data_IF_162112002549
#
_entry.id   IF_162112002549
#
_cell.length_a   1.000
_cell.length_b   1.000
_cell.length_c   1.000
_cell.angle_alpha   90.00
_cell.angle_beta   90.00
_cell.angle_gamma   90.00
#
_symmetry.space_group_name_H-M   'P 1'
#
loop_
_entity.id
_entity.type
_entity.pdbx_description
1 polymer ?
#
# COMPACT_ATOMS: atom_id res chain seq x y z
N UNK A 1 36.08 9.84 51.85
CA UNK A 1 36.84 10.95 51.51
C UNK A 1 36.15 11.98 49.82
N UNK A 2 35.18 12.19 50.01
CA UNK A 2 35.84 14.07 49.86
C UNK A 2 36.30 14.57 48.06
N UNK A 3 35.33 15.23 47.51
CA UNK A 3 34.77 16.63 47.84
C UNK A 3 34.07 16.52 46.34
N UNK A 4 32.81 17.10 46.29
CA UNK A 4 32.40 18.03 45.68
C UNK A 4 33.00 19.36 45.35
N UNK A 5 32.25 20.09 44.03
CA UNK A 5 32.42 21.22 43.58
C UNK A 5 31.64 21.61 42.81
N UNK A 6 30.37 22.21 43.30
CA UNK A 6 29.51 22.69 43.03
C UNK A 6 30.45 24.20 42.63
N UNK A 7 30.05 25.11 41.77
CA UNK A 7 30.49 26.48 40.84
C UNK A 7 28.81 26.84 40.43
N UNK A 8 28.09 27.75 40.95
CA UNK A 8 26.86 28.36 40.77
C UNK A 8 27.58 29.94 40.10
N UNK A 9 27.47 30.50 38.97
CA UNK A 9 27.44 32.16 38.93
C UNK A 9 26.02 32.07 38.41
N UNK A 10 25.90 33.51 39.29
CA UNK A 10 24.61 34.40 38.85
C UNK A 10 24.76 35.63 38.61
N UNK A 11 23.60 35.91 38.16
CA UNK A 11 23.32 37.44 37.79
C UNK A 11 23.79 38.01 36.13
N UNK A 12 22.84 39.09 35.74
CA UNK A 12 21.67 39.55 35.76
C UNK A 12 22.06 41.34 34.81
N UNK A 13 20.88 41.85 34.91
CA UNK A 13 20.86 43.37 33.97
C UNK A 13 19.92 43.48 33.08
N UNK A 14 19.07 44.16 32.57
CA UNK A 14 18.29 45.34 33.51
C UNK A 14 17.36 46.01 31.91
N UNK A 15 16.28 45.94 32.58
CA UNK A 15 15.05 46.51 32.05
C UNK A 15 15.33 48.06 31.19
N UNK A 16 14.75 48.22 29.52
CA UNK A 16 14.24 49.49 29.91
C UNK A 16 12.83 49.99 29.26
N UNK A 17 12.21 50.22 30.09
CA UNK A 17 10.33 50.63 29.44
C UNK A 17 10.41 52.20 29.27
N UNK A 18 10.01 52.44 27.88
CA UNK A 18 9.34 53.76 27.76
C UNK A 18 8.21 53.61 27.41
N UNK A 19 7.31 54.25 28.54
CA UNK A 19 6.42 54.36 27.77
C UNK A 19 5.99 55.47 26.90
N UNK A 20 4.81 55.52 26.17
CA UNK A 20 4.09 56.95 26.44
C UNK A 20 2.09 56.66 25.80
N UNK A 21 1.24 57.05 26.65
CA UNK A 21 -0.16 57.43 26.41
C UNK A 21 -0.50 58.31 25.96
N UNK A 22 -1.76 58.40 25.18
CA UNK A 22 -2.04 59.67 25.35
C UNK A 22 -3.71 59.16 24.25
N UNK A 23 -4.47 59.61 25.12
CA UNK A 23 -5.84 58.95 25.09
C UNK A 23 -6.54 60.63 24.41
N UNK A 24 -7.31 60.87 23.78
CA UNK A 24 -8.32 61.26 23.87
C UNK A 24 -9.99 61.67 23.11
N UNK A 25 -10.56 61.33 23.88
CA UNK A 25 -12.25 61.70 23.33
C UNK A 25 -12.69 62.48 22.97
N UNK A 26 -13.74 61.92 21.50
CA UNK A 26 -14.49 62.90 20.70
C UNK A 26 -15.92 62.45 20.42
N UNK A 27 -17.13 62.44 21.02
CA UNK A 27 -18.37 61.96 20.68
C UNK A 27 -18.97 63.24 20.21
N UNK A 28 -19.49 62.54 18.69
CA UNK A 28 -20.69 63.36 18.30
C UNK A 28 -21.74 62.79 17.52
N UNK A 29 -23.02 62.67 17.97
CA UNK A 29 -24.11 62.21 16.85
C UNK A 29 -24.87 63.02 16.02
N UNK A 30 -25.48 62.27 14.99
CA UNK A 30 -26.26 62.64 14.37
C UNK A 30 -26.60 62.19 12.81
N UNK A 31 -27.68 61.65 12.82
CA UNK A 31 -28.92 61.71 12.10
C UNK A 31 -29.06 61.28 10.34
N UNK A 32 -29.47 60.38 9.78
CA UNK A 32 -30.13 60.11 8.81
C UNK A 32 -30.01 60.48 7.35
N UNK A 33 -29.84 59.35 6.67
CA UNK A 33 -30.18 59.42 5.37
C UNK A 33 -30.43 57.74 4.58
N UNK A 34 -31.46 57.50 4.85
CA UNK A 34 -32.18 56.47 3.95
C UNK A 34 -31.69 56.67 2.41
N UNK A 35 -31.04 55.37 1.78
CA UNK A 35 -30.86 55.46 0.56
C UNK A 35 -30.83 53.73 0.82
N UNK A 36 -32.04 53.51 0.03
CA UNK A 36 -32.27 51.79 -0.64
C UNK A 36 -30.95 51.80 -2.03
N UNK A 37 -29.98 51.41 -1.91
CA UNK A 37 -29.35 50.79 -3.48
C UNK A 37 -29.13 49.22 -3.13
N UNK A 38 -29.85 48.68 -4.22
CA UNK A 38 -29.70 47.09 -4.20
C UNK A 38 -28.50 46.84 -4.58
N UNK A 39 -27.49 46.71 -3.83
CA UNK A 39 -26.32 45.77 -4.73
C UNK A 39 -26.54 44.96 -4.46
N UNK A 40 -26.82 44.10 -5.82
CA UNK A 40 -26.47 42.28 -5.76
C UNK A 40 -25.11 41.86 -4.60
N UNK A 41 -25.25 41.65 -3.49
CA UNK A 41 -24.40 40.87 -2.87
C UNK A 41 -24.04 39.39 -3.61
N UNK A 42 -23.00 39.16 -4.05
CA UNK A 42 -22.25 38.24 -4.43
C UNK A 42 -22.65 36.93 -3.34
N UNK A 43 -23.49 36.17 -3.24
CA UNK A 43 -23.24 35.27 -1.66
C UNK A 43 -22.00 34.79 -1.73
N UNK A 44 -21.44 34.57 -1.00
CA UNK A 44 -20.14 34.05 -1.04
C UNK A 44 -20.46 33.23 0.13
N UNK A 45 -21.05 32.08 -1.11
CA UNK A 45 -20.97 29.96 -0.54
C UNK A 45 -20.02 29.90 0.15
N UNK A 46 -20.27 29.98 1.29
CA UNK A 46 -19.88 29.14 2.45
C UNK A 46 -20.00 27.77 2.14
N UNK A 47 -19.96 27.75 1.02
CA UNK A 47 -20.20 26.28 0.60
C UNK A 47 -19.38 24.91 1.58
N UNK A 48 -20.22 25.00 2.50
CA UNK A 48 -20.97 23.50 3.54
C UNK A 48 -20.37 22.34 2.47
N UNK A 49 -19.55 21.87 2.16
CA UNK A 49 -19.59 20.80 1.23
C UNK A 49 -20.70 19.64 1.86
N UNK A 50 -21.46 19.79 0.47
CA UNK A 50 -22.38 18.31 0.93
C UNK A 50 -21.85 17.34 0.57
N UNK A 51 -21.86 16.80 1.55
CA UNK A 51 -20.94 15.28 1.39
C UNK A 51 -21.65 14.89 0.27
N UNK A 52 -20.97 14.91 -0.82
CA UNK A 52 -21.24 14.04 -2.58
C UNK A 52 -21.49 12.22 -2.14
N UNK A 53 -22.99 12.12 -2.65
CA UNK A 53 -23.34 10.74 -2.42
C UNK A 53 -22.24 9.70 -3.20
N UNK A 54 -21.49 10.20 -4.10
CA UNK A 54 -20.28 9.09 -4.50
C UNK A 54 -18.61 9.44 -3.72
N UNK A 55 -19.10 9.81 -2.40
CA UNK A 55 -17.79 9.87 -2.18
C UNK A 55 -17.03 8.57 -1.48
N UNK A 56 -16.23 8.74 -1.43
CA UNK A 56 -15.54 7.26 -1.27
C UNK A 56 -14.30 7.41 -0.19
N UNK A 57 -14.24 6.98 0.92
CA UNK A 57 -13.05 6.36 2.07
C UNK A 57 -12.53 5.19 2.11
N UNK A 58 -10.79 5.16 2.54
CA UNK A 58 -10.07 4.31 2.26
C UNK A 58 -9.15 4.33 3.89
N UNK A 59 -9.76 3.39 4.63
CA UNK A 59 -8.96 2.71 5.94
C UNK A 59 -7.88 2.01 5.48
N UNK A 60 -6.43 2.43 6.15
CA UNK A 60 -5.52 1.55 5.56
C UNK A 60 -5.10 0.10 6.95
N UNK A 61 -4.10 -0.60 6.53
CA UNK A 61 -4.17 -1.18 7.70
C UNK A 61 -2.52 -0.38 8.81
N UNK A 62 -1.94 -1.15 8.98
CA UNK A 62 -0.89 -0.89 10.04
C UNK A 62 0.21 0.17 9.34
N UNK A 63 -0.01 0.58 7.35
CA UNK A 63 0.84 1.50 7.07
C UNK A 63 0.05 2.20 6.38
N UNK A 64 1.12 3.24 5.74
CA UNK A 64 0.69 4.57 5.44
C UNK A 64 0.66 4.37 3.69
N UNK A 65 -0.03 5.09 3.03
CA UNK A 65 -0.62 5.18 1.37
C UNK A 65 0.81 5.51 0.91
N UNK A 66 1.50 5.58 0.96
CA UNK A 66 3.23 5.59 0.62
C UNK A 66 4.47 4.24 0.91
N UNK A 67 3.60 3.33 1.66
CA UNK A 67 3.99 1.83 1.72
C UNK A 67 4.86 1.23 0.45
N UNK A 68 4.73 1.74 -0.59
CA UNK A 68 5.25 1.12 -2.21
C UNK A 68 4.79 -0.39 -2.50
N UNK A 69 3.57 -0.56 -1.99
CA UNK A 69 3.17 -2.06 -1.95
C UNK A 69 1.70 -1.93 -1.94
N UNK A 70 1.19 -2.22 -0.93
CA UNK A 70 -0.43 -2.78 -0.58
C UNK A 70 -1.25 -1.35 -0.80
N UNK A 71 -1.17 -0.48 0.41
CA UNK A 71 -1.88 0.61 0.53
C UNK A 71 -1.66 1.59 -0.51
N UNK A 72 -0.42 1.80 -0.66
CA UNK A 72 0.02 2.64 -2.42
C UNK A 72 -0.99 2.05 -3.71
N UNK A 73 -0.87 0.69 -3.58
CA UNK A 73 -1.91 0.33 -4.91
C UNK A 73 -3.64 0.88 -4.60
N UNK A 74 -3.94 0.71 -3.52
CA UNK A 74 -5.49 0.71 -3.49
C UNK A 74 -5.79 2.16 -3.53
N UNK A 75 -4.58 2.94 -2.69
CA UNK A 75 -4.26 4.51 -2.71
C UNK A 75 -4.92 4.86 -4.42
N UNK A 76 -3.93 4.37 -5.09
CA UNK A 76 -3.75 4.77 -7.14
C UNK A 76 -5.02 4.58 -7.36
N UNK A 77 -5.88 3.51 -6.82
CA UNK A 77 -7.19 3.38 -7.40
C UNK A 77 -8.34 4.18 -7.05
N UNK A 78 -8.12 4.76 -5.79
CA UNK A 78 -8.49 6.29 -5.29
C UNK A 78 -8.77 7.58 -6.21
N UNK A 79 -7.73 7.51 -6.32
CA UNK A 79 -6.87 8.46 -7.25
C UNK A 79 -7.49 8.53 -9.23
N UNK A 80 -7.61 7.17 -9.08
CA UNK A 80 -7.77 6.99 -10.53
C UNK A 80 -9.01 7.43 -10.65
N UNK A 81 -10.13 7.06 -9.62
CA UNK A 81 -11.87 7.59 -9.27
C UNK A 81 -11.91 8.71 -9.21
N UNK A 82 -11.13 9.50 -8.05
CA UNK A 82 -11.20 10.56 -8.11
C UNK A 82 -11.06 11.29 -9.56
N UNK A 83 -9.96 11.20 -10.40
CA UNK A 83 -9.91 11.55 -11.80
C UNK A 83 -11.08 11.66 -12.80
N UNK A 84 -11.44 10.25 -12.67
CA UNK A 84 -12.41 9.90 -13.62
C UNK A 84 -13.38 10.60 -13.60
N UNK A 85 -14.33 11.40 -12.28
CA UNK A 85 -15.61 11.46 -11.88
C UNK A 85 -14.98 13.14 -11.50
N UNK A 86 -14.01 13.80 -11.43
CA UNK A 86 -13.73 15.11 -11.43
C UNK A 86 -13.94 15.47 -9.65
N UNK A 87 -13.95 14.36 -8.68
CA UNK A 87 -13.77 14.57 -7.15
C UNK A 87 -12.37 15.07 -6.66
N UNK A 88 -12.52 15.78 -5.73
CA UNK A 88 -11.35 16.58 -5.48
C UNK A 88 -11.11 15.34 -3.96
N UNK A 89 -9.92 15.26 -3.41
CA UNK A 89 -9.27 14.69 -2.69
C UNK A 89 -10.14 15.27 -0.92
N UNK A 90 -10.45 14.85 -0.54
CA UNK A 90 -11.03 15.58 0.72
C UNK A 90 -12.30 15.14 1.11
N UNK A 91 -13.56 16.43 1.73
CA UNK A 91 -14.98 15.71 2.36
C UNK A 91 -15.16 15.91 1.07
N UNK A 92 -16.13 14.95 1.00
CA UNK A 92 -17.00 14.95 0.10
C UNK A 92 -16.71 14.25 -1.66
N UNK A 93 -15.44 13.84 -1.77
CA UNK A 93 -14.82 13.76 -2.83
C UNK A 93 -14.37 12.16 -2.25
N UNK A 94 -12.34 11.90 -2.14
CA UNK A 94 -12.12 10.47 -1.81
C UNK A 94 -11.00 10.91 -0.58
N UNK A 95 -10.71 10.16 0.31
CA UNK A 95 -9.87 10.30 1.34
C UNK A 95 -9.21 8.87 1.71
N UNK A 96 -8.33 9.22 2.45
CA UNK A 96 -8.24 8.06 3.09
C UNK A 96 -7.63 8.18 4.60
N UNK A 97 -8.08 7.33 5.50
CA UNK A 97 -7.44 7.64 6.87
C UNK A 97 -6.39 6.64 7.02
N UNK A 98 -5.35 7.08 7.85
CA UNK A 98 -4.06 5.70 7.79
C UNK A 98 -4.19 5.37 9.16
N UNK A 99 -4.30 4.16 9.51
CA UNK A 99 -4.41 3.62 10.74
C UNK A 99 -2.72 3.05 11.44
N UNK A 100 -2.33 3.31 12.26
CA UNK A 100 -1.14 3.14 13.01
C UNK A 100 -1.05 1.60 13.30
N UNK A 101 -2.04 1.45 14.29
CA UNK A 101 -2.13 -0.26 14.79
C UNK A 101 -3.70 -0.39 14.41
N UNK A 102 -4.04 -1.72 14.79
CA UNK A 102 -5.20 -2.78 14.86
C UNK A 102 -5.96 -1.58 15.37
N UNK A 103 -6.25 -0.64 16.49
CA UNK A 103 -6.98 -0.19 17.70
C UNK A 103 -7.13 0.90 17.06
N UNK A 104 -6.70 1.65 15.58
CA UNK A 104 -7.08 2.79 14.93
C UNK A 104 -8.13 2.46 13.99
N UNK A 105 -8.30 1.13 13.83
CA UNK A 105 -9.46 0.86 12.43
C UNK A 105 -10.59 0.99 12.98
N UNK A 106 -11.44 0.33 13.84
CA UNK A 106 -12.41 1.32 14.84
C UNK A 106 -12.95 2.37 14.33
N UNK A 107 -12.06 3.19 15.20
CA UNK A 107 -12.30 5.02 15.23
C UNK A 107 -11.88 5.48 13.93
N UNK A 108 -11.10 5.16 13.15
CA UNK A 108 -11.04 5.15 11.39
C UNK A 108 -12.22 4.76 10.71
N UNK A 109 -13.21 3.51 10.54
CA UNK A 109 -14.42 3.73 10.25
C UNK A 109 -15.62 4.44 10.80
N UNK A 110 -15.27 5.32 12.05
CA UNK A 110 -16.69 5.73 12.49
C UNK A 110 -16.44 6.91 12.30
N UNK A 111 -15.00 7.74 11.93
CA UNK A 111 -14.31 8.67 11.60
C UNK A 111 -14.97 8.83 9.85
N UNK A 112 -14.81 8.76 9.21
CA UNK A 112 -15.13 8.32 7.94
C UNK A 112 -16.84 8.55 7.61
N UNK A 113 -17.55 7.30 8.41
CA UNK A 113 -18.92 7.31 8.49
C UNK A 113 -19.26 8.47 8.82
N UNK A 114 -19.18 9.35 9.81
CA UNK A 114 -19.21 10.54 10.33
C UNK A 114 -18.69 11.38 9.60
N UNK A 115 -17.91 11.32 9.06
CA UNK A 115 -17.99 12.54 8.15
C UNK A 115 -18.51 12.60 6.67
N UNK A 116 -19.26 11.58 6.66
CA UNK A 116 -20.73 11.33 5.60
C UNK A 116 -19.93 10.93 4.43
N UNK A 117 -18.47 10.06 4.29
CA UNK A 117 -18.40 9.47 2.83
C UNK A 117 -19.26 8.26 2.56
N UNK A 118 -19.64 7.85 1.27
CA UNK A 118 -20.73 6.72 1.44
C UNK A 118 -20.07 5.37 1.11
N UNK A 119 -18.75 4.79 0.65
CA UNK A 119 -18.53 4.17 -0.02
C UNK A 119 -16.98 4.03 0.88
N UNK A 120 -17.01 2.80 1.94
CA UNK A 120 -15.38 2.91 2.93
C UNK A 120 -15.04 1.69 2.81
N UNK A 121 -13.64 1.66 2.14
CA UNK A 121 -13.14 0.48 2.17
C UNK A 121 -12.23 -0.25 3.06
N UNK A 122 -12.12 -1.07 3.78
CA UNK A 122 -10.94 -1.59 4.80
C UNK A 122 -10.22 -2.31 3.82
N UNK A 123 -8.99 -1.73 3.96
CA UNK A 123 -8.01 -2.63 2.88
C UNK A 123 -6.65 -3.46 4.11
N UNK A 124 -6.96 -4.71 3.78
CA UNK A 124 -6.18 -5.68 4.29
C UNK A 124 -7.25 -6.20 5.76
N UNK A 125 -6.84 -7.93 5.39
CA UNK A 125 -7.66 -9.32 6.20
C UNK A 125 -7.69 -8.88 7.61
N UNK A 126 -7.40 -7.84 7.99
CA UNK A 126 -7.04 -7.24 9.15
C UNK A 126 -8.42 -6.62 9.58
N UNK A 127 -9.21 -6.03 8.58
CA UNK A 127 -10.29 -5.35 9.22
C UNK A 127 -11.36 -5.47 8.75
N UNK A 128 -11.28 -6.99 8.87
CA UNK A 128 -12.74 -7.77 8.47
C UNK A 128 -13.71 -7.63 9.79
N UNK A 129 -13.29 -7.78 10.40
CA UNK A 129 -13.96 -7.70 11.85
C UNK A 129 -14.77 -5.92 12.12
N UNK A 130 -13.88 -4.87 11.89
CA UNK A 130 -14.31 -3.47 12.10
C UNK A 130 -15.41 -3.76 10.94
N UNK A 131 -14.96 -3.59 9.14
CA UNK A 131 -15.95 -3.84 8.49
C UNK A 131 -16.93 -4.21 8.89
N UNK A 132 -17.67 -5.28 9.62
CA UNK A 132 -18.35 -5.73 9.43
C UNK A 132 -19.20 -4.86 11.01
N UNK A 133 -18.61 -4.67 11.66
CA UNK A 133 -19.40 -4.10 12.92
C UNK A 133 -19.65 -2.17 12.55
N UNK A 134 -18.93 -1.83 11.56
CA UNK A 134 -19.33 -0.48 10.65
C UNK A 134 -20.46 -0.53 9.74
N UNK A 135 -20.31 -1.75 9.47
CA UNK A 135 -21.20 -2.08 8.23
C UNK A 135 -22.71 -2.30 8.97
N UNK A 136 -22.32 -2.88 10.07
CA UNK A 136 -24.08 -3.21 10.59
C UNK A 136 -24.12 -1.74 11.57
N UNK A 137 -23.67 -0.96 11.64
CA UNK A 137 -23.75 0.21 12.68
C UNK A 137 -24.82 1.36 11.34
N UNK A 138 -24.17 0.94 10.41
CA UNK A 138 -24.45 2.11 9.40
C UNK A 138 -25.06 1.73 7.95
N UNK A 139 -26.08 1.03 7.76
CA UNK A 139 -26.97 0.44 7.18
C UNK A 139 -27.24 1.13 5.60
N UNK A 140 -27.34 2.22 5.70
CA UNK A 140 -27.27 2.95 3.99
C UNK A 140 -26.22 3.39 3.44
N UNK A 141 -24.56 2.88 4.44
CA UNK A 141 -23.58 3.09 3.37
C UNK A 141 -22.73 1.62 3.24
N UNK A 142 -22.59 2.08 1.90
CA UNK A 142 -21.61 1.04 1.17
C UNK A 142 -20.30 0.68 2.25
N UNK A 143 -19.50 -0.74 2.13
CA UNK A 143 -18.40 -0.88 3.08
C UNK A 143 -17.99 -1.98 1.48
N UNK A 144 -16.28 -2.18 1.98
CA UNK A 144 -15.37 -2.52 1.25
C UNK A 144 -14.63 -3.40 1.93
N UNK A 145 -14.50 -4.87 1.63
CA UNK A 145 -12.90 -5.24 2.56
C UNK A 145 -12.07 -5.93 1.60
N UNK A 146 -10.75 -5.69 1.75
CA UNK A 146 -10.09 -5.89 0.88
C UNK A 146 -8.82 -7.22 1.52
N UNK A 147 -8.76 -8.08 0.88
CA UNK A 147 -8.25 -9.53 1.19
C UNK A 147 -8.79 -10.25 2.20
N UNK A 148 -10.13 -10.23 2.35
CA UNK A 148 -11.20 -10.84 3.29
C UNK A 148 -12.58 -11.05 3.19
N UNK A 149 -13.09 -12.34 3.59
CA UNK A 149 -14.59 -12.09 3.27
C UNK A 149 -15.79 -11.92 4.38
N UNK A 150 -16.46 -10.86 4.27
CA UNK A 150 -17.67 -11.21 5.32
C UNK A 150 -18.79 -11.59 4.77
N UNK A 151 -19.13 -12.12 5.19
CA UNK A 151 -20.46 -13.13 4.88
C UNK A 151 -21.70 -12.19 5.75
N UNK A 152 -23.31 -12.19 5.19
CA UNK A 152 -24.61 -12.20 6.12
C UNK A 152 -25.02 -10.83 5.98
N UNK A 153 -23.95 -9.65 5.69
CA UNK A 153 -23.84 -8.38 5.28
C UNK A 153 -24.21 -7.86 4.06
N UNK A 154 -25.62 -7.02 3.53
CA UNK A 154 -25.65 -6.83 2.25
C UNK A 154 -25.71 -5.72 1.47
N UNK A 155 -24.87 -4.99 2.73
CA UNK A 155 -23.70 -3.41 2.27
C UNK A 155 -22.73 -3.76 2.61
N UNK A 156 -21.65 -5.08 2.27
CA UNK A 156 -20.62 -5.24 2.41
C UNK A 156 -20.24 -5.81 0.95
N UNK A 157 -19.07 -5.38 0.40
CA UNK A 157 -18.26 -6.12 -0.51
C UNK A 157 -17.40 -6.80 -0.13
N UNK A 158 -16.58 -7.95 -0.47
CA UNK A 158 -15.39 -8.84 -0.29
C UNK A 158 -14.81 -8.83 -1.53
N UNK A 159 -13.70 -8.53 -1.26
CA UNK A 159 -12.99 -8.66 -2.53
C UNK A 159 -11.60 -9.76 -2.24
N UNK A 160 -11.31 -10.52 -3.14
CA UNK A 160 -10.13 -11.49 -2.81
C UNK A 160 -8.98 -11.94 -4.22
N UNK A 161 -7.59 -11.72 -3.37
CA UNK A 161 -7.15 -11.74 -4.93
C UNK A 161 -6.79 -13.55 -5.06
N UNK A 162 -6.47 -14.08 -6.32
CA UNK A 162 -5.96 -15.40 -6.68
C UNK A 162 -4.12 -15.19 -6.80
N UNK A 163 -3.68 -14.81 -5.62
CA UNK A 163 -2.03 -14.64 -5.22
C UNK A 163 -0.93 -15.58 -5.96
N UNK A 164 -1.78 -16.76 -5.49
CA UNK A 164 -0.77 -17.90 -5.85
C UNK A 164 -0.48 -17.84 -7.73
N UNK A 165 -1.52 -17.36 -8.19
CA UNK A 165 -1.40 -17.67 -10.00
C UNK A 165 0.01 -16.82 -9.83
N UNK A 166 -0.60 -15.27 -9.87
CA UNK A 166 1.08 -14.88 -10.10
C UNK A 166 2.11 -15.07 -9.24
N UNK A 167 2.21 -15.65 -8.43
CA UNK A 167 3.24 -15.86 -7.55
C UNK A 167 3.64 -17.00 -8.20
N UNK A 168 3.03 -18.24 -8.29
CA UNK A 168 3.71 -18.86 -9.06
C UNK A 168 4.52 -18.65 -10.25
N UNK A 169 4.09 -17.27 -11.25
CA UNK A 169 5.10 -17.05 -11.99
C UNK A 169 6.48 -16.23 -11.91
N UNK A 170 5.96 -15.33 -10.87
CA UNK A 170 7.80 -15.67 -9.20
C UNK A 170 8.25 -16.10 -9.58
N UNK A 171 7.69 -17.40 -8.61
CA UNK A 171 8.54 -18.53 -8.91
C UNK A 171 9.39 -19.06 -10.31
N UNK A 172 8.68 -19.22 -11.30
CA UNK A 172 9.11 -19.65 -12.47
C UNK A 172 10.33 -18.87 -12.98
N UNK A 173 10.08 -17.21 -12.62
CA UNK A 173 10.93 -16.05 -12.91
C UNK A 173 12.02 -16.39 -11.90
N UNK A 174 11.98 -17.06 -10.99
CA UNK A 174 13.51 -17.04 -9.67
C UNK A 174 13.74 -18.48 -10.04
N UNK A 175 13.36 -19.31 -10.99
CA UNK A 175 13.71 -20.56 -11.28
C UNK A 175 14.70 -20.64 -12.43
N UNK A 176 14.02 -19.55 -13.80
CA UNK A 176 15.10 -19.08 -15.14
C UNK A 176 16.21 -18.31 -14.68
N UNK A 177 16.19 -17.58 -13.40
CA UNK A 177 17.14 -16.47 -13.50
C UNK A 177 18.23 -17.28 -12.36
N UNK A 178 17.80 -18.04 -11.18
CA UNK A 178 18.97 -18.43 -10.04
C UNK A 178 20.14 -19.48 -10.86
N UNK A 179 21.27 -18.74 -10.43
CA UNK A 179 22.22 -19.04 -10.21
C UNK A 179 23.37 -20.22 -9.88
N UNK A 180 23.11 -19.84 -8.75
CA UNK A 180 23.08 -20.69 -7.06
C UNK A 180 22.18 -22.15 -7.03
N UNK A 181 20.86 -22.05 -7.82
CA UNK A 181 20.10 -22.69 -7.70
C UNK A 181 19.51 -22.69 -6.02
N UNK A 182 19.77 -21.72 -5.40
CA UNK A 182 19.26 -21.24 -3.61
C UNK A 182 18.29 -19.90 -4.21
N UNK A 183 16.79 -19.89 -3.92
CA UNK A 183 15.83 -18.51 -4.19
C UNK A 183 15.23 -18.54 -2.10
N UNK A 184 15.10 -17.46 -2.19
CA UNK A 184 14.27 -17.44 -0.92
C UNK A 184 13.19 -16.56 -1.27
N UNK A 185 12.34 -16.86 -0.33
CA UNK A 185 10.61 -16.24 0.20
C UNK A 185 10.71 -15.73 1.31
N UNK A 186 10.26 -14.59 1.67
CA UNK A 186 10.11 -13.54 3.07
C UNK A 186 8.30 -12.87 2.76
N UNK A 187 8.34 -13.35 3.74
CA UNK A 187 6.36 -13.23 3.90
C UNK A 187 6.65 -12.46 5.03
N UNK A 188 5.50 -11.34 5.26
CA UNK A 188 5.26 -10.83 6.17
C UNK A 188 4.26 -10.94 7.55
N UNK A 189 3.43 -11.39 7.75
CA UNK A 189 2.80 -12.18 8.83
C UNK A 189 2.25 -13.22 7.98
N UNK A 190 2.67 -14.80 8.91
CA UNK A 190 1.83 -15.56 8.61
C UNK A 190 0.28 -15.53 8.63
N UNK A 191 -0.27 -15.95 7.45
CA UNK A 191 -1.89 -15.73 7.06
C UNK A 191 -2.38 -16.58 5.53
N UNK A 192 -3.51 -16.70 5.59
CA UNK A 192 -4.06 -17.41 4.30
C UNK A 192 -3.61 -16.94 3.17
N UNK A 193 -3.59 -15.22 3.02
CA UNK A 193 -3.23 -14.63 2.00
C UNK A 193 -1.88 -14.52 1.56
N UNK A 194 -1.05 -14.57 2.91
CA UNK A 194 0.53 -15.00 2.54
C UNK A 194 1.03 -16.61 2.65
N UNK A 195 -0.06 -17.31 2.88
CA UNK A 195 0.39 -18.60 2.55
C UNK A 195 -0.57 -18.87 0.71
N UNK A 196 -1.11 -18.00 0.40
CA UNK A 196 -1.24 -18.00 -1.27
C UNK A 196 -0.34 -17.67 -1.93
N UNK A 197 0.83 -16.57 -1.54
CA UNK A 197 1.66 -16.08 -2.36
C UNK A 197 3.11 -17.16 -2.27
N UNK A 198 3.38 -17.57 -1.08
CA UNK A 198 4.36 -18.72 -0.16
C UNK A 198 3.72 -20.31 -1.43
N UNK A 199 2.75 -20.35 -1.36
CA UNK A 199 2.45 -21.83 -2.22
C UNK A 199 2.54 -22.04 -3.77
N UNK A 200 1.79 -20.82 -4.42
CA UNK A 200 2.54 -20.34 -5.72
C UNK A 200 3.68 -20.39 -5.99
N UNK A 201 4.70 -19.34 -5.05
CA UNK A 201 5.90 -18.90 -5.52
C UNK A 201 6.60 -20.62 -5.89
N UNK A 202 6.62 -21.77 -4.14
CA UNK A 202 7.15 -22.86 -4.09
C UNK A 202 6.97 -24.01 -5.70
N UNK A 203 5.18 -23.49 -5.71
CA UNK A 203 4.95 -24.56 -7.14
C UNK A 203 5.88 -23.75 -8.07
N UNK A 204 5.72 -22.89 -8.61
CA UNK A 204 6.32 -21.77 -9.84
C UNK A 204 7.92 -22.54 -9.87
N UNK A 205 8.79 -22.58 -8.64
CA UNK A 205 10.13 -22.61 -8.65
C UNK A 205 10.02 -23.97 -8.89
N UNK A 206 9.56 -25.10 -8.76
CA UNK A 206 9.41 -26.22 -8.96
C UNK A 206 9.30 -26.94 -10.25
N UNK A 207 8.22 -26.11 -10.87
CA UNK A 207 7.57 -25.92 -12.07
C UNK A 207 8.86 -25.93 -12.59
N UNK A 208 9.65 -24.64 -12.72
CA UNK A 208 10.83 -24.39 -13.16
C UNK A 208 12.05 -25.09 -13.13
N UNK A 209 12.53 -25.61 -11.98
CA UNK A 209 13.20 -26.43 -11.70
C UNK A 209 13.42 -28.11 -12.62
N UNK A 210 12.60 -28.48 -12.64
CA UNK A 210 11.75 -29.25 -13.79
C UNK A 210 12.14 -29.61 -14.93
N UNK A 211 11.77 -27.97 -15.49
CA UNK A 211 11.70 -27.90 -16.92
C UNK A 211 12.87 -27.42 -17.41
N UNK A 212 13.87 -27.05 -16.28
CA UNK A 212 15.30 -26.95 -16.24
C UNK A 212 16.47 -28.44 -16.21
N UNK A 213 16.13 -29.15 -15.72
CA UNK A 213 16.70 -30.32 -14.80
C UNK A 213 17.40 -29.73 -13.77
N UNK A 214 17.33 -29.05 -13.18
CA UNK A 214 17.69 -28.35 -11.76
C UNK A 214 17.03 -28.91 -10.60
N UNK A 215 17.82 -28.83 -9.54
CA UNK A 215 17.76 -28.83 -8.26
C UNK A 215 17.88 -27.74 -7.83
N UNK A 216 16.51 -26.68 -7.32
CA UNK A 216 16.36 -25.83 -6.73
C UNK A 216 15.66 -25.91 -5.06
N UNK A 217 16.58 -25.18 -4.66
CA UNK A 217 16.15 -24.85 -2.80
C UNK A 217 15.21 -23.49 -2.20
N UNK A 218 14.33 -23.92 -1.65
CA UNK A 218 13.63 -22.37 -1.66
C UNK A 218 13.76 -22.20 -0.04
N UNK A 219 14.26 -21.12 0.23
CA UNK A 219 14.44 -20.45 1.95
C UNK A 219 13.45 -19.80 1.98
N UNK A 220 12.12 -19.98 3.25
CA UNK A 220 11.23 -19.59 3.76
C UNK A 220 11.15 -18.88 4.80
N UNK A 221 11.58 -17.49 5.38
CA UNK A 221 11.21 -17.23 6.11
C UNK A 221 9.74 -15.96 6.45
N UNK A 222 9.64 -15.54 7.66
CA UNK A 222 8.58 -14.55 8.51
C UNK A 222 9.27 -13.60 9.02
N UNK A 223 8.58 -12.47 8.69
CA UNK A 223 8.65 -11.23 9.20
C UNK A 223 8.25 -10.99 10.70
N UNK A 224 6.97 -11.92 10.66
CA UNK A 224 6.05 -11.86 11.93
C UNK A 224 5.12 -10.54 11.72
N UNK A 225 5.87 -9.25 10.70
CA UNK A 225 4.55 -8.34 10.25
C UNK A 225 4.64 -7.42 9.03
N UNK A 226 3.52 -6.69 8.96
CA UNK A 226 4.02 -5.96 7.50
C UNK A 226 4.88 -4.54 7.76
N UNK A 227 5.44 -4.13 8.78
CA UNK A 227 6.04 -3.14 9.43
C UNK A 227 7.73 -2.78 9.56
N UNK A 228 8.12 -4.35 10.33
CA UNK A 228 9.55 -4.13 10.61
C UNK A 228 10.94 -4.29 9.20
N UNK A 229 10.66 -3.33 8.44
CA UNK A 229 12.32 -2.92 7.90
C UNK A 229 13.37 -3.88 8.23
N UNK A 230 13.49 -3.38 9.41
CA UNK A 230 15.07 -4.13 9.75
C UNK A 230 15.06 -5.56 9.80
N UNK A 231 14.19 -5.75 9.96
CA UNK A 231 13.82 -7.22 10.52
C UNK A 231 13.88 -8.25 8.92
N UNK A 232 13.25 -7.69 8.04
CA UNK A 232 13.16 -7.93 6.65
C UNK A 232 14.53 -7.66 6.19
N UNK A 233 15.45 -6.63 6.06
CA UNK A 233 16.97 -6.23 6.21
C UNK A 233 17.66 -7.79 6.44
N UNK A 234 17.66 -8.07 7.77
CA UNK A 234 18.00 -9.04 8.68
C UNK A 234 17.91 -10.30 8.13
N UNK A 235 16.53 -10.68 7.72
CA UNK A 235 16.60 -12.17 7.01
C UNK A 235 16.98 -11.97 5.47
N UNK A 236 17.21 -11.05 4.55
CA UNK A 236 17.62 -11.03 3.29
C UNK A 236 19.32 -11.21 3.82
N UNK A 237 19.64 -10.21 4.52
CA UNK A 237 20.88 -10.81 4.65
C UNK A 237 21.78 -11.99 5.11
N UNK A 238 21.24 -12.40 5.91
CA UNK A 238 21.00 -13.79 6.22
C UNK A 238 20.79 -15.10 4.73
N UNK A 239 19.98 -15.03 3.82
CA UNK A 239 19.31 -15.73 2.90
C UNK A 239 20.63 -15.12 1.69
N UNK A 240 20.82 -14.34 1.54
CA UNK A 240 22.38 -14.28 0.38
C UNK A 240 23.61 -14.50 1.50
N UNK A 241 23.88 -14.81 2.67
CA UNK A 241 25.19 -15.05 3.02
C UNK A 241 25.22 -16.84 2.84
N UNK A 242 23.84 -16.93 2.82
CA UNK A 242 23.68 -18.51 2.41
C UNK A 242 23.34 -18.90 1.03
N UNK A 243 24.00 -17.84 0.34
CA UNK A 243 24.17 -18.24 -1.22
C UNK A 243 22.59 -17.86 -1.97
N UNK A 244 21.59 -17.63 -1.31
CA UNK A 244 20.11 -17.62 -2.10
C UNK A 244 20.77 -16.11 -2.96
N UNK A 245 20.14 -15.95 -3.99
CA UNK A 245 20.79 -15.19 -5.48
C UNK A 245 19.55 -14.36 -5.73
N UNK A 246 17.87 -14.79 -5.63
CA UNK A 246 17.00 -14.52 -5.73
C UNK A 246 15.95 -14.56 -4.49
N UNK A 247 15.44 -13.50 -4.17
CA UNK A 247 14.50 -13.51 -3.28
C UNK A 247 13.44 -12.35 -3.23
N UNK A 248 11.90 -13.81 -3.15
CA UNK A 248 10.53 -12.97 -3.00
C UNK A 248 10.00 -12.19 -1.98
N UNK A 249 9.63 -11.27 -2.21
CA UNK A 249 9.20 -10.52 -0.43
C UNK A 249 7.54 -10.43 -0.83
N UNK A 250 7.09 -10.63 -0.12
CA UNK A 250 5.30 -10.83 0.04
C UNK A 250 5.39 -10.37 1.61
N UNK A 251 5.54 -8.52 1.93
CA UNK A 251 5.74 -8.10 2.75
C UNK A 251 4.96 -7.06 3.11
N UNK A 252 4.60 -6.34 2.12
CA UNK A 252 4.05 -5.26 2.20
C UNK A 252 4.93 -4.08 2.28
N UNK A 253 5.34 -2.98 3.30
CA UNK A 253 6.23 -2.25 3.86
C UNK A 253 7.40 -2.81 4.14
N UNK A 254 7.17 -3.52 4.77
CA UNK A 254 8.44 -4.24 5.27
C UNK A 254 9.44 -5.02 4.49
N UNK A 255 8.83 -5.51 3.47
CA UNK A 255 8.98 -5.67 2.22
C UNK A 255 10.45 -4.85 1.74
N UNK A 256 10.56 -3.46 1.80
CA UNK A 256 11.28 -2.49 1.55
C UNK A 256 12.96 -3.10 2.41
N UNK A 257 12.50 -3.91 3.36
CA UNK A 257 14.61 -3.92 3.89
C UNK A 257 14.96 -4.73 2.78
N UNK A 258 14.29 -5.86 2.12
CA UNK A 258 14.86 -6.33 1.79
C UNK A 258 15.57 -6.19 -0.14
N UNK A 259 14.90 -4.60 -0.47
CA UNK A 259 15.41 -4.11 -1.33
C UNK A 259 16.78 -3.05 -0.68
N UNK A 260 16.55 -3.08 0.46
CA UNK A 260 17.78 -2.32 1.35
C UNK A 260 18.92 -2.88 1.35
N UNK A 261 19.10 -4.46 1.85
CA UNK A 261 19.65 -5.28 1.57
C UNK A 261 20.10 -5.58 0.69
N UNK A 262 19.59 -5.63 -0.42
CA UNK A 262 19.75 -6.13 -2.55
C UNK A 262 20.30 -4.91 -2.39
N UNK A 263 20.45 -3.77 -2.25
CA UNK A 263 21.12 -2.84 -2.75
C UNK A 263 22.42 -2.63 -2.31
N UNK A 264 22.76 -3.01 -0.74
CA UNK A 264 24.07 -2.31 -0.12
C UNK A 264 24.83 -3.85 -0.25
N UNK A 265 24.16 -4.74 -0.94
CA UNK A 265 25.33 -6.60 -1.24
C UNK A 265 25.74 -5.91 -2.69
N UNK A 266 24.86 -5.34 -3.51
CA UNK A 266 24.95 -5.41 -5.37
C UNK A 266 25.92 -4.14 -5.03
N UNK A 267 25.87 -3.01 -4.54
CA UNK A 267 26.60 -1.79 -4.74
C UNK A 267 28.57 -2.41 -4.06
N UNK A 268 28.63 -3.56 -3.97
CA UNK A 268 29.94 -4.24 -3.19
C UNK A 268 30.41 -4.59 -4.71
N UNK A 269 29.82 -5.30 -5.32
CA UNK A 269 29.63 -6.21 -6.68
C UNK A 269 29.77 -5.31 -8.10
N UNK A 270 30.62 -6.23 -9.21
CA UNK A 270 29.87 -6.01 -10.28
C UNK A 270 28.99 -6.25 -10.79
N UNK A 271 28.13 -5.88 -11.64
CA UNK A 271 26.46 -6.34 -12.43
C UNK A 271 26.62 -7.37 -12.39
N UNK A 272 27.28 -8.47 -13.00
CA UNK A 272 27.45 -9.80 -13.46
C UNK A 272 27.25 -10.64 -11.86
N UNK A 273 27.41 -10.05 -10.77
CA UNK A 273 27.11 -11.10 -9.56
C UNK A 273 26.04 -10.82 -8.72
N UNK A 274 25.31 -9.76 -9.69
CA UNK A 274 24.01 -9.29 -8.68
C UNK A 274 23.07 -10.41 -7.95
N UNK A 275 22.65 -9.92 -6.87
CA UNK A 275 21.42 -10.70 -6.24
C UNK A 275 20.01 -9.73 -6.77
N UNK A 276 19.28 -10.25 -6.92
CA UNK A 276 18.17 -9.98 -7.05
C UNK A 276 16.78 -9.81 -6.38
N UNK A 277 16.25 -9.35 -6.70
CA UNK A 277 14.88 -9.27 -5.47
C UNK A 277 13.51 -9.08 -6.53
N UNK A 278 12.39 -9.91 -6.14
CA UNK A 278 11.24 -9.81 -7.31
C UNK A 278 10.17 -9.11 -5.90
N UNK A 279 10.13 -7.87 -6.38
CA UNK A 279 8.65 -7.33 -5.88
C UNK A 279 7.19 -8.28 -5.94
N UNK A 280 6.41 -7.11 -4.92
CA UNK A 280 4.95 -7.11 -4.48
C UNK A 280 4.17 -6.13 -4.72
N UNK A 281 2.89 -6.75 -5.18
CA UNK A 281 1.44 -5.63 -4.93
C UNK A 281 1.85 -4.69 -6.32
N UNK A 282 2.67 -3.53 -6.19
CA UNK A 282 3.12 -2.70 -7.28
C UNK A 282 4.19 -3.07 -7.90
N UNK A 283 4.53 -2.37 -8.92
CA UNK A 283 5.99 -2.50 -10.07
C UNK A 283 7.18 -1.81 -8.90
N UNK A 284 7.89 -2.11 -8.55
CA UNK A 284 8.43 -2.00 -7.12
C UNK A 284 10.11 -1.90 -8.35
N UNK A 285 10.04 -1.60 -9.67
CA UNK A 285 11.32 -1.79 -10.35
C UNK A 285 12.03 -0.23 -10.12
N UNK A 286 11.35 0.50 -9.48
CA UNK A 286 12.41 1.92 -9.23
C UNK A 286 13.34 1.57 -8.03
N UNK A 287 12.83 0.60 -6.99
CA UNK A 287 13.36 0.36 -5.75
C UNK A 287 14.76 -0.04 -6.02
N UNK A 288 15.05 -0.64 -7.55
CA UNK A 288 16.13 -2.05 -7.66
C UNK A 288 17.46 -1.23 -7.92
N UNK A 289 17.17 0.21 -8.30
CA UNK A 289 18.04 1.05 -8.80
C UNK A 289 19.06 1.21 -8.13
N UNK A 290 20.43 1.17 -8.53
CA UNK A 290 21.62 1.47 -8.32
C UNK A 290 22.82 1.22 -8.79
N UNK A 291 23.97 1.96 -7.86
CA UNK A 291 25.50 1.46 -8.76
C UNK A 291 26.37 0.41 -8.19
N UNK A 292 26.52 -0.17 -9.00
CA UNK A 292 27.32 -1.23 -8.77
C UNK A 292 29.07 -0.92 -8.76
N UNK A 293 30.05 -1.61 -8.21
CA UNK A 293 31.17 -1.49 -7.48
C UNK A 293 32.12 -1.15 -9.17
N UNK A 294 32.62 -0.38 -9.35
CA UNK A 294 32.88 0.15 -10.58
C UNK A 294 32.42 1.41 -11.30
N UNK A 295 31.20 1.88 -10.34
CA UNK A 295 30.45 2.88 -11.09
C UNK A 295 29.34 2.21 -12.23
N UNK A 296 29.35 1.10 -12.49
CA UNK A 296 27.94 0.54 -13.69
C UNK A 296 26.82 0.70 -12.45
N UNK A 297 25.93 1.83 -13.31
CA UNK A 297 24.21 2.13 -13.26
C UNK A 297 23.46 0.22 -13.64
N UNK A 298 23.08 -0.04 -12.66
CA UNK A 298 21.52 -1.02 -12.89
C UNK A 298 21.12 -1.13 -12.35
N UNK A 299 20.00 -2.39 -12.36
CA UNK A 299 18.60 -2.91 -11.58
C UNK A 299 18.78 -4.31 -11.11
N UNK A 300 18.15 -4.05 -9.95
CA UNK A 300 18.13 -5.54 -8.99
C UNK A 300 16.72 -6.12 -8.92
N UNK A 301 15.73 -5.17 -9.36
CA UNK A 301 14.55 -5.75 -9.61
C UNK A 301 14.36 -6.64 -10.68
N UNK A 302 13.82 -8.03 -10.43
CA UNK A 302 13.98 -8.75 -11.58
C UNK A 302 13.04 -8.88 -12.23
N UNK A 303 11.40 -9.13 -11.43
CA UNK A 303 10.46 -8.58 -11.73
C UNK A 303 9.43 -8.55 -10.83
N UNK A 304 8.00 -7.63 -10.58
CA UNK A 304 7.13 -7.79 -9.57
C UNK A 304 5.75 -8.34 -9.75
N UNK A 305 5.25 -9.35 -9.02
CA UNK A 305 4.37 -9.40 -8.78
C UNK A 305 3.18 -8.74 -8.27
N UNK A 306 2.30 -8.36 -9.76
CA UNK A 306 1.05 -7.67 -9.01
C UNK A 306 0.15 -8.14 -8.23
N UNK A 307 -0.60 -7.18 -7.83
CA UNK A 307 -1.81 -7.58 -7.33
C UNK A 307 -2.98 -6.25 -7.66
N UNK A 308 -3.33 -6.34 -7.97
CA UNK A 308 -4.21 -5.25 -9.14
C UNK A 308 -5.50 -4.24 -7.70
N UNK A 309 -5.20 -4.44 -6.72
CA UNK A 309 -6.04 -3.53 -5.94
C UNK A 309 -6.59 -2.10 -6.53
N UNK A 310 -5.46 -1.41 -7.32
CA UNK A 310 -6.25 0.09 -7.95
C UNK A 310 -7.21 -0.29 -9.08
N UNK A 311 -7.34 -1.36 -9.73
CA UNK A 311 -8.18 -1.71 -10.37
C UNK A 311 -9.30 -2.19 -9.62
N UNK A 312 -8.99 -3.39 -8.72
CA UNK A 312 -10.23 -3.37 -7.59
C UNK A 312 -10.82 -2.01 -6.95
N UNK A 313 -10.23 -1.61 -6.28
CA UNK A 313 -11.32 -0.64 -5.45
C UNK A 313 -11.66 0.74 -6.19
N UNK A 314 -11.12 0.28 -7.83
CA UNK A 314 -11.34 1.91 -8.57
C UNK A 314 -12.80 0.84 -9.19
N UNK A 315 -13.03 -0.12 -9.75
CA UNK A 315 -13.60 -0.52 -10.33
C UNK A 315 -15.14 -0.49 -9.16
N UNK A 316 -14.96 -1.44 -8.34
CA UNK A 316 -16.42 -1.20 -6.93
C UNK A 316 -16.54 0.21 -6.46
N UNK A 317 -15.76 1.06 -6.91
CA UNK A 317 -16.23 2.89 -6.39
C UNK A 317 -16.98 2.89 -7.94
N UNK A 318 -16.92 2.48 -8.76
CA UNK A 318 -17.62 2.92 -10.54
C UNK A 318 -18.80 2.45 -10.12
N UNK A 319 -18.53 0.72 -9.67
CA UNK A 319 -20.15 0.71 -9.95
C UNK A 319 -20.87 0.83 -8.58
N UNK A 320 -20.26 1.74 -7.36
CA UNK A 320 -21.02 2.21 -6.14
C UNK A 320 -21.69 3.45 -6.94
N UNK A 321 -21.10 4.15 -7.85
CA UNK A 321 -21.29 5.47 -8.01
C UNK A 321 -22.40 5.19 -9.87
N UNK A 322 -22.55 4.26 -10.18
CA UNK A 322 -23.57 4.13 -11.00
C UNK A 322 -24.87 3.18 -10.24
N UNK A 323 -24.90 3.53 -8.66
CA UNK A 323 -25.94 2.46 -7.89
C UNK A 323 -25.99 1.17 -7.95
N UNK A 324 -24.84 0.73 -8.69
CA UNK A 324 -24.47 -0.64 -8.70
C UNK A 324 -23.87 -1.52 -7.94
N UNK A 325 -23.80 -0.96 -6.39
CA UNK A 325 -22.72 -1.59 -5.50
C UNK A 325 -22.71 -3.01 -5.36
N UNK A 326 -21.78 -3.95 -5.43
CA UNK A 326 -21.94 -5.08 -5.67
C UNK A 326 -22.39 -5.88 -3.90
N UNK A 327 -22.86 -4.86 -2.85
CA UNK A 327 -23.27 -5.48 -1.60
C UNK A 327 -23.46 -6.94 -1.30
N UNK A 328 -23.10 -7.58 -0.63
CA UNK A 328 -23.02 -9.29 -0.24
C UNK A 328 -22.59 -10.37 -1.25
N UNK A 329 -21.60 -9.34 -2.29
CA UNK A 329 -21.18 -10.14 -3.20
C UNK A 329 -19.45 -10.60 -2.53
N UNK A 330 -18.90 -11.72 -3.16
CA UNK A 330 -17.62 -11.96 -3.52
C UNK A 330 -16.99 -11.82 -4.50
N UNK A 331 -16.29 -10.93 -4.65
CA UNK A 331 -15.29 -10.45 -6.06
C UNK A 331 -13.90 -11.31 -5.74
N UNK A 332 -13.80 -11.95 -6.76
CA UNK A 332 -12.35 -12.60 -7.06
C UNK A 332 -11.69 -12.25 -8.37
N UNK A 333 -10.28 -11.71 -7.71
CA UNK A 333 -9.43 -11.40 -8.73
C UNK A 333 -8.40 -11.95 -8.91
N UNK A 334 -8.51 -12.00 -10.52
CA UNK A 334 -7.49 -13.74 -11.16
C UNK A 334 -6.27 -12.79 -12.03
N UNK A 335 -5.55 -13.87 -12.75
CA UNK A 335 -5.23 -13.84 -13.87
C UNK A 335 -5.85 -13.33 -15.22
N UNK A 336 -7.02 -14.40 -15.19
CA UNK A 336 -7.90 -14.12 -15.90
C UNK A 336 -8.86 -12.55 -16.22
N UNK A 337 -8.47 -11.47 -15.37
CA UNK A 337 -9.12 -10.53 -15.25
C UNK A 337 -7.85 -9.01 -15.24
N UNK A 338 -6.89 -9.35 -15.13
CA UNK A 338 -5.70 -8.45 -14.76
C UNK A 338 -5.71 -8.72 -13.55
N UNK A 339 -6.82 -8.97 -12.34
CA UNK A 339 -6.83 -8.93 -11.02
C UNK A 339 -5.27 -9.61 -10.52
N UNK A 340 -4.49 -9.91 -10.76
CA UNK A 340 -3.31 -10.62 -10.49
C UNK A 340 -2.62 -10.16 -11.95
N UNK A 341 -0.98 -10.21 -12.02
CA UNK A 341 -0.26 -10.16 -13.19
C UNK A 341 1.26 -10.66 -12.35
N UNK A 342 2.14 -10.39 -13.64
CA UNK A 342 3.85 -10.01 -13.19
C UNK A 342 4.32 -9.09 -14.16
N UNK A 343 5.04 -7.99 -13.87
CA UNK A 343 6.01 -7.34 -14.46
C UNK A 343 7.04 -8.61 -15.59
N UNK A 344 7.22 -7.69 -16.75
CA UNK A 344 8.52 -8.31 -17.55
C UNK A 344 9.94 -7.97 -16.47
N UNK A 345 9.75 -6.59 -16.27
CA UNK A 345 10.97 -6.52 -15.61
C UNK A 345 12.61 -6.55 -16.39
N UNK A 346 13.02 -7.14 -15.66
CA UNK A 346 14.70 -7.98 -16.21
C UNK A 346 15.09 -9.39 -16.78
N UNK A 347 13.77 -9.89 -16.84
CA UNK A 347 13.47 -10.80 -17.07
C UNK A 347 13.89 -10.68 -18.61
N UNK A 348 15.45 -11.83 -19.06
CA UNK A 348 15.77 -12.78 -19.90
C UNK A 348 14.31 -13.20 -21.56
N UNK A 349 14.64 -13.50 -22.37
CA UNK A 349 13.58 -13.98 -23.34
C UNK A 349 12.71 -15.42 -23.09
N UNK A 350 13.60 -16.58 -22.74
CA UNK A 350 13.46 -17.85 -22.34
C UNK A 350 12.12 -17.52 -20.97
N UNK A 351 12.76 -17.05 -20.40
CA UNK A 351 12.35 -16.97 -19.14
C UNK A 351 10.89 -16.18 -18.95
N UNK A 352 10.81 -15.32 -19.77
CA UNK A 352 9.64 -14.74 -20.17
C UNK A 352 8.34 -15.47 -20.72
N UNK A 353 9.54 -16.24 -21.95
CA UNK A 353 8.21 -17.04 -22.32
C UNK A 353 7.71 -18.22 -22.11
N UNK A 354 8.42 -18.73 -21.04
CA UNK A 354 8.04 -19.49 -20.03
C UNK A 354 6.66 -18.89 -19.18
N UNK A 355 7.00 -18.46 -18.47
CA UNK A 355 6.11 -17.26 -17.98
C UNK A 355 4.80 -17.33 -18.42
N UNK A 356 4.44 -16.70 -20.14
CA UNK A 356 3.59 -16.17 -20.45
C UNK A 356 2.98 -17.74 -21.09
N UNK A 357 3.42 -18.42 -21.48
CA UNK A 357 3.43 -20.00 -21.60
C UNK A 357 2.24 -20.45 -20.55
N UNK A 358 2.74 -20.36 -18.90
CA UNK A 358 2.42 -20.84 -17.72
C UNK A 358 1.18 -19.85 -17.65
N UNK A 359 1.31 -18.51 -17.72
CA UNK A 359 -0.04 -17.72 -17.74
C UNK A 359 -1.01 -18.05 -18.50
N UNK A 360 -1.09 -18.44 -19.84
CA UNK A 360 -1.68 -18.76 -20.36
C UNK A 360 -2.35 -20.37 -20.21
N UNK A 361 -1.88 -21.13 -19.51
CA UNK A 361 -1.83 -22.50 -19.25
C UNK A 361 -2.80 -22.32 -17.51
N UNK A 362 -2.37 -21.53 -16.66
CA UNK A 362 -3.31 -20.97 -15.74
C UNK A 362 -4.81 -20.67 -16.13
N UNK A 363 -4.70 -19.65 -17.26
CA UNK A 363 -6.10 -19.08 -17.39
C UNK A 363 -6.79 -20.29 -17.48
N UNK A 364 -6.43 -21.10 -18.48
CA UNK A 364 -7.68 -21.71 -19.26
C UNK A 364 -7.49 -23.45 -18.11
N UNK A 365 -7.01 -22.90 -17.19
CA UNK A 365 -7.26 -24.55 -15.93
C UNK A 365 -6.35 -25.35 -15.73
N UNK A 366 -5.48 -25.19 -16.95
CA UNK A 366 -4.59 -26.70 -17.05
C UNK A 366 -3.53 -26.66 -16.20
N UNK A 367 -3.27 -25.26 -15.42
CA UNK A 367 -2.11 -25.37 -14.35
C UNK A 367 -3.15 -24.96 -12.83
N UNK A 368 -3.19 -25.56 -11.83
CA UNK A 368 -3.86 -25.28 -10.37
C UNK A 368 -3.84 -24.33 -9.51
#
# INVERSE_FOLDING_TARGET
MVHESFVLFDRGKTMNTKFKKILSFGAILASVGIALSACSGKKQDTAGSKSSKHSIALITDSNGVDDHSFNQAAWEGFKAYGKEHDLKQGKGGYQYFQSSSAADYTPNFNQAASAGYQTIFGVGYMLADPVKAAAKKNPKKNFVIIDSVVNGQKNVASATFESNQASYLGGLAAAYTTKTNKVGFIGGAKSQIIDLFEAGFKQGVAAGAKALHKKITVQTQYIGNFTSTDKAKSIAQSMYADKADVIYQAAGNAGNGVFQEAKDYNQTRPVKDKVWVIGVDVDQSNLGKYTAKGGQKSNFTLTSVLKGLNVATKNIANDAYKGKFPGGKHLVYSLKGNGVSITKGNLDAKAWTAIQKARTQIINGKIK
#
